data_IF_513203589819
#
_entry.id   IF_513203589819
#
_cell.length_a   1.000
_cell.length_b   1.000
_cell.length_c   1.000
_cell.angle_alpha   90.00
_cell.angle_beta   90.00
_cell.angle_gamma   90.00
#
_symmetry.space_group_name_H-M   'P 1'
#
loop_
_entity.id
_entity.type
_entity.pdbx_description
1 polymer ?
#
# COMPACT_ATOMS: atom_id res chain seq x y z
N UNK A 1 25.49 -45.70 -11.76
CA UNK A 1 25.01 -43.90 -11.32
C UNK A 1 24.05 -43.58 -11.36
N UNK A 2 23.01 -43.84 -10.69
CA UNK A 2 21.48 -43.19 -10.89
C UNK A 2 21.58 -42.08 -10.75
N UNK A 3 21.11 -40.89 -11.08
CA UNK A 3 21.17 -39.45 -11.25
C UNK A 3 19.78 -39.47 -11.07
N UNK A 4 19.38 -38.50 -9.50
CA UNK A 4 17.84 -37.97 -9.00
C UNK A 4 18.06 -36.81 -10.07
N UNK A 5 16.69 -36.70 -10.78
CA UNK A 5 16.18 -35.73 -11.35
C UNK A 5 15.55 -34.81 -10.70
N UNK A 6 15.73 -34.00 -9.84
CA UNK A 6 14.50 -33.18 -9.39
C UNK A 6 13.91 -32.46 -10.64
N UNK A 7 12.79 -32.35 -10.38
CA UNK A 7 11.65 -31.77 -11.29
C UNK A 7 11.23 -30.80 -9.96
N UNK A 8 11.71 -29.68 -10.12
CA UNK A 8 11.45 -28.69 -9.67
C UNK A 8 9.82 -28.08 -10.22
N UNK A 9 8.54 -28.44 -9.32
CA UNK A 9 7.50 -28.32 -10.01
C UNK A 9 7.87 -26.48 -9.51
N UNK A 10 7.63 -25.93 -10.41
CA UNK A 10 6.93 -24.51 -10.67
C UNK A 10 5.47 -24.57 -9.89
N UNK A 11 5.12 -24.27 -8.99
CA UNK A 11 3.99 -23.53 -8.11
C UNK A 11 3.41 -23.03 -8.62
N UNK A 12 2.01 -23.46 -9.44
CA UNK A 12 1.02 -22.79 -10.10
C UNK A 12 0.84 -21.45 -9.01
N UNK A 13 0.70 -20.08 -9.34
CA UNK A 13 -0.10 -19.28 -8.57
C UNK A 13 -1.37 -19.33 -8.20
N UNK A 14 -2.29 -19.66 -6.76
CA UNK A 14 -3.12 -19.96 -6.96
C UNK A 14 -4.12 -18.82 -7.31
N UNK A 15 -5.55 -18.93 -6.91
CA UNK A 15 -6.42 -17.97 -7.01
C UNK A 15 -7.40 -18.04 -5.61
N UNK A 16 -7.45 -16.96 -4.45
CA UNK A 16 -8.34 -17.36 -3.95
C UNK A 16 -9.87 -16.27 -4.19
N UNK A 17 -10.68 -16.53 -4.05
CA UNK A 17 -11.45 -15.81 -3.77
C UNK A 17 -12.16 -15.18 -2.67
N UNK A 18 -12.69 -13.83 -2.51
CA UNK A 18 -13.11 -13.75 -1.02
C UNK A 18 -14.15 -12.70 -1.42
N UNK A 19 -15.50 -13.32 -1.09
CA UNK A 19 -17.19 -12.56 -1.00
C UNK A 19 -17.54 -12.25 -0.20
N UNK A 20 -18.57 -11.40 -0.26
CA UNK A 20 -18.82 -10.37 0.89
C UNK A 20 -19.68 -11.75 1.72
N UNK A 21 -19.08 -11.05 3.01
CA UNK A 21 -19.38 -11.66 4.28
C UNK A 21 -18.15 -13.25 4.61
N UNK A 22 -17.55 -12.91 3.33
CA UNK A 22 -15.95 -13.49 3.56
C UNK A 22 -14.81 -12.52 4.61
N UNK A 23 -13.92 -13.44 4.78
CA UNK A 23 -12.84 -13.12 5.48
C UNK A 23 -11.43 -13.02 3.80
N UNK A 24 -10.94 -11.54 4.00
CA UNK A 24 -9.77 -11.41 3.74
C UNK A 24 -8.47 -12.47 4.42
N UNK A 25 -8.48 -11.42 5.50
CA UNK A 25 -7.57 -12.28 5.99
C UNK A 25 -7.23 -13.27 6.44
N UNK A 26 -8.55 -14.26 6.48
CA UNK A 26 -8.27 -15.96 6.47
C UNK A 26 -8.16 -16.10 4.67
N UNK A 27 -8.09 -16.07 4.09
CA UNK A 27 -7.69 -15.90 2.49
C UNK A 27 -6.08 -16.07 2.30
N UNK A 28 -5.55 -14.68 3.24
CA UNK A 28 -4.14 -14.20 3.28
C UNK A 28 -3.87 -15.61 4.20
N UNK A 29 -4.15 -16.07 4.83
CA UNK A 29 -3.74 -16.97 6.14
C UNK A 29 -3.66 -18.08 5.22
N UNK A 30 -4.27 -19.08 4.16
CA UNK A 30 -4.58 -20.02 3.67
C UNK A 30 -3.27 -19.99 2.07
N UNK A 31 -2.85 -18.72 1.65
CA UNK A 31 -2.42 -18.22 0.81
C UNK A 31 -0.88 -18.60 1.22
N UNK A 32 -0.23 -19.33 -0.10
CA UNK A 32 1.26 -19.62 -0.79
C UNK A 32 1.99 -18.29 -1.12
N UNK A 33 3.59 -18.27 -0.92
CA UNK A 33 3.66 -17.47 -1.79
C UNK A 33 3.81 -17.39 -3.52
N UNK A 34 3.10 -15.70 -4.23
CA UNK A 34 2.94 -15.65 -5.37
C UNK A 34 1.41 -16.34 -5.65
N UNK A 35 0.70 -16.12 -4.69
CA UNK A 35 -0.92 -16.04 -4.79
C UNK A 35 -1.78 -14.96 -4.88
N UNK A 36 -2.73 -14.92 -5.50
CA UNK A 36 -3.39 -13.75 -5.87
C UNK A 36 -4.85 -14.10 -5.04
N UNK A 37 -4.99 -13.02 -4.04
CA UNK A 37 -6.35 -12.86 -3.54
C UNK A 37 -7.16 -12.24 -4.17
N UNK A 38 -8.45 -12.38 -4.69
CA UNK A 38 -9.35 -11.94 -5.60
C UNK A 38 -10.61 -11.47 -4.82
N UNK A 39 -10.93 -10.14 -4.35
CA UNK A 39 -12.11 -9.26 -3.55
C UNK A 39 -12.69 -8.90 -4.19
N UNK A 40 -14.26 -9.77 -4.13
CA UNK A 40 -15.11 -8.90 -4.72
C UNK A 40 -15.91 -7.61 -3.79
N UNK A 41 -16.84 -6.87 -4.33
CA UNK A 41 -17.47 -6.21 -3.69
C UNK A 41 -18.06 -6.42 -2.66
N UNK A 42 -18.33 -5.49 -1.74
CA UNK A 42 -18.80 -5.65 -0.42
C UNK A 42 -18.04 -4.90 1.03
N UNK A 43 -18.64 -5.02 2.03
CA UNK A 43 -18.34 -4.18 2.80
C UNK A 43 -17.45 -4.80 4.05
N UNK A 44 -15.64 -5.09 4.20
CA UNK A 44 -14.92 -5.44 5.20
C UNK A 44 -14.70 -5.08 5.99
N UNK A 45 -14.82 -5.75 7.58
CA UNK A 45 -14.22 -4.76 8.67
C UNK A 45 -13.38 -5.44 9.21
N UNK A 46 -12.35 -5.43 8.67
CA UNK A 46 -11.07 -5.90 9.10
C UNK A 46 -9.87 -5.46 8.62
N UNK A 47 -8.78 -5.77 9.36
CA UNK A 47 -7.53 -5.62 9.43
C UNK A 47 -6.79 -6.90 8.85
N UNK A 48 -5.78 -6.41 7.49
CA UNK A 48 -5.64 -8.02 6.71
C UNK A 48 -3.70 -7.19 6.82
N UNK A 49 -2.96 -8.80 7.44
CA UNK A 49 -1.95 -9.05 7.80
C UNK A 49 -1.17 -9.93 6.74
N UNK A 50 -0.19 -9.16 5.89
CA UNK A 50 0.66 -9.85 4.55
C UNK A 50 1.90 -10.10 4.85
N UNK A 51 2.43 -11.34 5.46
CA UNK A 51 4.11 -11.37 5.66
C UNK A 51 4.59 -12.79 4.90
N UNK A 52 3.64 -12.83 4.08
CA UNK A 52 4.15 -13.74 3.05
C UNK A 52 4.57 -12.75 1.28
N UNK A 53 5.63 -13.24 0.89
CA UNK A 53 6.17 -12.81 -0.24
C UNK A 53 5.68 -12.91 -1.58
N UNK A 54 5.13 -11.97 -2.59
CA UNK A 54 4.91 -12.36 -3.94
C UNK A 54 3.25 -12.54 -3.34
N UNK A 55 2.63 -11.53 -2.10
CA UNK A 55 1.16 -11.74 -2.32
C UNK A 55 0.70 -10.33 -3.43
N UNK A 56 -0.43 -11.03 -4.04
CA UNK A 56 -1.04 -9.88 -4.55
C UNK A 56 -2.76 -10.24 -3.96
N UNK A 57 -3.03 -8.84 -3.74
CA UNK A 57 -4.84 -8.64 -3.18
C UNK A 57 -5.32 -7.81 -4.59
N UNK A 58 -6.44 -8.29 -5.29
CA UNK A 58 -6.81 -7.72 -6.32
C UNK A 58 -8.09 -7.23 -6.29
N UNK A 59 -8.88 -6.37 -5.88
CA UNK A 59 -10.15 -5.57 -5.74
C UNK A 59 -10.71 -5.96 -6.96
N UNK A 60 -12.17 -6.39 -7.34
CA UNK A 60 -12.56 -6.36 -8.59
C UNK A 60 -13.86 -5.37 -8.34
N UNK A 61 -13.83 -4.95 -9.09
CA UNK A 61 -15.30 -3.22 -9.42
C UNK A 61 -15.89 -3.75 -10.07
N UNK A 62 -16.97 -3.93 -9.87
CA UNK A 62 -18.35 -4.51 -10.48
C UNK A 62 -19.71 -3.16 -10.55
N UNK A 63 -19.71 -2.91 -11.65
CA UNK A 63 -21.01 -1.70 -11.50
C UNK A 63 -20.53 -0.58 -10.70
N UNK A 64 -19.59 -0.11 -10.45
CA UNK A 64 -19.35 0.49 -9.71
C UNK A 64 -18.71 0.49 -7.71
N UNK A 65 -19.38 -0.77 -8.04
CA UNK A 65 -19.10 -1.51 -6.47
C UNK A 65 -17.85 -1.85 -6.19
N UNK A 66 -17.08 -1.38 -4.88
CA UNK A 66 -15.71 -1.94 -5.00
C UNK A 66 -15.61 -2.62 -3.65
N UNK A 67 -14.59 -3.63 -3.55
CA UNK A 67 -14.32 -4.79 -2.31
C UNK A 67 -14.06 -2.75 -1.07
N UNK A 68 -14.74 -2.79 0.02
CA UNK A 68 -14.45 -1.55 1.01
C UNK A 68 -14.25 -2.40 2.33
N UNK A 69 -12.90 -2.13 2.52
CA UNK A 69 -12.64 -1.85 4.11
C UNK A 69 -12.80 -0.86 4.67
N UNK A 70 -13.14 -1.21 5.84
CA UNK A 70 -14.20 -0.30 6.53
C UNK A 70 -13.77 0.02 8.39
N UNK A 71 -12.84 0.62 8.57
CA UNK A 71 -12.37 0.54 9.91
C UNK A 71 -13.62 1.03 11.02
N UNK A 72 -14.18 1.50 10.49
CA UNK A 72 -15.77 1.70 11.27
C UNK A 72 -15.10 2.80 12.23
N UNK A 73 -14.09 3.56 12.41
CA UNK A 73 -13.30 4.57 13.31
C UNK A 73 -13.06 3.40 15.01
N UNK A 74 -13.02 2.15 14.63
CA UNK A 74 -12.36 1.17 15.39
C UNK A 74 -11.62 0.69 15.29
N UNK A 75 -11.06 0.41 13.91
CA UNK A 75 -9.92 -0.34 13.93
C UNK A 75 -8.75 0.31 13.19
N UNK A 76 -7.36 -0.26 13.46
CA UNK A 76 -6.44 1.11 14.13
C UNK A 76 -5.78 0.88 12.08
N UNK A 77 -5.15 -0.05 11.66
CA UNK A 77 -4.75 -0.34 10.43
C UNK A 77 -6.15 -1.22 9.42
N UNK A 78 -5.66 -0.92 7.89
CA UNK A 78 -6.49 -1.87 7.24
C UNK A 78 -5.81 -3.07 6.38
N UNK A 79 -4.50 -2.37 5.56
CA UNK A 79 -3.60 -3.22 5.59
C UNK A 79 -2.27 -3.16 6.04
N UNK A 80 -1.30 -4.28 6.54
CA UNK A 80 -0.39 -4.07 6.73
C UNK A 80 0.30 -5.23 5.98
N UNK A 81 1.55 -4.92 5.34
CA UNK A 81 2.30 -6.06 5.05
C UNK A 81 3.96 -5.68 5.15
N UNK A 82 4.54 -7.25 5.51
CA UNK A 82 6.30 -7.15 5.54
C UNK A 82 6.62 -7.64 4.40
N UNK A 83 5.88 -8.66 3.95
CA UNK A 83 6.82 -10.06 2.47
C UNK A 83 7.09 -8.70 1.40
N UNK A 84 7.64 -9.67 0.46
CA UNK A 84 8.48 -8.94 -0.87
C UNK A 84 7.32 -9.35 -1.25
N UNK A 85 7.59 -8.23 -2.40
CA UNK A 85 6.83 -8.24 -4.34
C UNK A 85 5.15 -8.30 -3.84
N UNK A 86 4.84 -7.63 -2.52
CA UNK A 86 3.12 -7.46 -2.25
C UNK A 86 2.56 -6.75 -3.29
N UNK A 87 1.57 -6.99 -3.65
CA UNK A 87 0.40 -5.78 -4.57
C UNK A 87 -0.61 -5.73 -4.35
N UNK A 88 -1.06 -4.51 -3.90
CA UNK A 88 -2.92 -3.75 -3.46
C UNK A 88 -3.17 -3.16 -4.86
N UNK A 89 -4.38 -3.52 -5.17
CA UNK A 89 -4.98 -2.51 -5.99
C UNK A 89 -6.50 -2.79 -5.92
N UNK A 90 -7.05 -1.65 -6.78
CA UNK A 90 -8.56 -1.81 -6.72
C UNK A 90 -9.40 -2.34 -5.11
N UNK A 91 -9.14 -1.53 -4.20
CA UNK A 91 -10.03 -1.24 -3.21
C UNK A 91 -10.14 0.30 -2.47
N UNK A 92 -11.02 0.59 -2.13
CA UNK A 92 -11.77 1.43 -1.24
C UNK A 92 -11.36 0.98 0.26
N UNK A 93 -10.89 2.47 0.89
CA UNK A 93 -10.80 1.89 1.93
C UNK A 93 -10.89 3.38 2.98
N UNK A 94 -11.58 2.75 3.86
CA UNK A 94 -12.40 3.91 4.91
C UNK A 94 -11.80 3.93 6.20
N UNK A 95 -12.36 4.88 7.17
CA UNK A 95 -12.19 5.20 8.39
C UNK A 95 -11.50 4.18 9.46
N UNK A 96 -10.05 3.97 9.29
CA UNK A 96 -9.25 3.18 10.36
C UNK A 96 -8.63 4.77 11.00
N UNK A 97 -8.30 3.88 12.28
CA UNK A 97 -7.77 5.21 13.17
C UNK A 97 -6.38 5.53 12.65
N UNK A 98 -5.82 4.63 12.17
CA UNK A 98 -4.08 4.62 11.95
C UNK A 98 -4.18 4.63 10.48
N UNK A 99 -3.51 3.78 9.63
CA UNK A 99 -3.30 3.82 8.15
C UNK A 99 -4.31 3.07 7.65
N UNK A 100 -4.27 3.49 6.35
CA UNK A 100 -5.01 2.99 5.28
C UNK A 100 -3.91 1.52 4.60
N UNK A 101 -2.80 1.92 4.53
CA UNK A 101 -2.25 0.80 3.70
C UNK A 101 -0.36 1.10 4.07
N UNK A 102 0.23 -0.07 4.95
CA UNK A 102 1.51 0.08 5.47
C UNK A 102 2.03 -0.85 5.20
N UNK A 103 3.59 -0.70 4.84
CA UNK A 103 4.34 -1.46 4.51
C UNK A 103 5.26 -1.40 5.79
N UNK A 104 5.81 -2.39 6.19
CA UNK A 104 6.97 -2.41 7.21
C UNK A 104 8.54 -3.64 6.44
N UNK A 105 9.18 -3.09 6.19
CA UNK A 105 10.27 -3.47 5.23
C UNK A 105 10.16 -4.18 3.76
N UNK A 106 8.63 -4.30 3.58
CA UNK A 106 8.65 -4.85 2.38
C UNK A 106 9.09 -4.42 1.26
N UNK A 107 10.27 -5.32 0.20
CA UNK A 107 10.40 -4.65 -0.89
C UNK A 107 9.94 -5.23 -2.02
N UNK A 108 9.97 -4.39 -3.42
CA UNK A 108 9.20 -4.63 -4.31
C UNK A 108 7.44 -4.31 -4.36
N UNK A 109 7.29 -3.66 -4.01
CA UNK A 109 5.74 -3.63 -3.38
C UNK A 109 5.02 -2.59 -4.72
N UNK A 110 3.79 -3.17 -4.73
CA UNK A 110 3.17 -2.26 -5.63
C UNK A 110 1.43 -1.71 -5.19
N UNK A 111 1.24 -0.31 -4.91
CA UNK A 111 0.36 -0.02 -4.45
C UNK A 111 -0.79 1.19 -5.29
N UNK A 112 -1.85 0.77 -6.08
CA UNK A 112 -2.22 0.91 -7.67
C UNK A 112 -3.68 0.93 -7.06
N UNK A 113 -4.29 2.17 -8.05
CA UNK A 113 -5.59 2.25 -8.23
C UNK A 113 -6.68 2.29 -6.79
N UNK A 114 -6.13 2.42 -5.99
CA UNK A 114 -6.85 2.19 -4.70
C UNK A 114 -7.70 3.82 -3.97
N UNK A 115 -8.47 4.01 -3.71
CA UNK A 115 -9.33 5.10 -3.25
C UNK A 115 -9.21 4.88 -1.48
N UNK A 116 -8.65 6.06 -1.00
CA UNK A 116 -8.93 6.09 0.45
C UNK A 116 -9.39 7.16 1.26
N UNK A 117 -9.91 7.18 1.93
CA UNK A 117 -10.99 8.43 2.69
C UNK A 117 -10.88 8.10 4.45
N UNK A 118 -10.52 9.33 4.72
CA UNK A 118 -10.80 9.79 6.52
C UNK A 118 -10.02 8.37 7.15
N UNK A 119 -8.77 8.22 7.04
CA UNK A 119 -7.89 7.68 8.33
C UNK A 119 -7.24 8.83 8.88
N UNK A 120 -7.00 8.20 10.60
CA UNK A 120 -6.87 8.83 11.62
C UNK A 120 -4.81 8.79 11.26
N UNK A 121 -4.02 8.59 10.27
CA UNK A 121 -2.98 9.11 10.49
C UNK A 121 -2.24 9.08 9.52
N UNK A 122 -2.06 8.07 8.40
CA UNK A 122 -1.43 7.93 6.93
C UNK A 122 -2.22 7.20 6.13
N UNK A 123 -2.13 7.63 5.06
CA UNK A 123 -2.89 6.94 3.74
C UNK A 123 -2.42 5.67 3.16
N UNK A 124 -1.08 5.94 2.68
CA UNK A 124 -0.24 5.01 2.03
C UNK A 124 1.10 5.73 2.79
N UNK A 125 1.76 4.14 3.26
CA UNK A 125 2.90 4.39 4.46
C UNK A 125 3.53 3.05 3.93
N UNK A 126 4.91 3.36 2.63
CA UNK A 126 5.88 2.24 3.44
C UNK A 126 7.07 2.68 4.57
N UNK A 127 7.38 2.18 4.86
CA UNK A 127 8.39 2.42 5.93
C UNK A 127 9.64 0.97 5.72
N UNK A 128 10.99 1.67 5.79
CA UNK A 128 11.87 0.86 5.57
C UNK A 128 12.23 -0.11 4.20
N UNK A 129 10.97 0.18 3.01
CA UNK A 129 10.96 -0.50 1.69
C UNK A 129 11.97 0.15 0.76
N UNK A 130 11.96 -0.83 -0.32
CA UNK A 130 13.03 -0.83 -1.48
C UNK A 130 12.15 -1.25 -2.45
N UNK A 131 12.29 -0.56 -3.62
CA UNK A 131 11.94 -0.61 -4.97
C UNK A 131 10.49 -0.68 -5.33
N UNK A 132 10.03 0.53 -4.63
CA UNK A 132 8.24 0.55 -4.68
C UNK A 132 7.38 1.16 -5.34
N UNK A 133 6.77 1.03 -5.79
CA UNK A 133 5.40 1.91 -6.83
C UNK A 133 4.18 1.99 -5.96
N UNK A 134 4.17 3.90 -6.07
CA UNK A 134 2.48 3.83 -5.20
C UNK A 134 1.97 4.67 -6.51
N UNK A 135 1.21 4.53 -7.59
CA UNK A 135 0.40 5.01 -8.49
C UNK A 135 -0.99 4.75 -8.53
N UNK A 136 -1.43 6.14 -9.04
CA UNK A 136 -2.98 5.98 -9.71
C UNK A 136 -4.06 6.25 -8.53
N UNK A 137 -3.17 6.37 -7.23
CA UNK A 137 -4.22 6.18 -5.92
C UNK A 137 -4.82 7.75 -5.42
N UNK A 138 -6.52 7.55 -5.11
CA UNK A 138 -6.82 8.73 -4.80
C UNK A 138 -6.97 8.63 -3.51
N UNK A 139 -6.58 9.69 -2.70
CA UNK A 139 -5.98 9.69 -1.01
C UNK A 139 -7.22 11.00 -0.73
N UNK A 140 -7.98 11.38 0.24
CA UNK A 140 -8.18 12.36 1.25
C UNK A 140 -8.74 12.58 2.69
N UNK A 141 -8.82 12.91 3.19
CA UNK A 141 -8.91 13.70 4.40
C UNK A 141 -8.22 12.79 5.50
N UNK A 142 -7.26 12.85 5.05
CA UNK A 142 -5.76 12.15 5.80
C UNK A 142 -5.82 13.18 7.07
N UNK A 143 -5.76 12.38 8.13
CA UNK A 143 -5.67 13.43 9.20
C UNK A 143 -3.88 13.89 9.35
N UNK A 144 -2.88 12.99 8.92
CA UNK A 144 -1.52 13.20 8.53
C UNK A 144 -1.08 13.59 7.48
N UNK A 145 -0.11 12.39 6.50
CA UNK A 145 -0.08 12.59 5.35
C UNK A 145 -0.94 11.27 4.08
N UNK A 146 -1.48 11.87 3.20
CA UNK A 146 -1.78 11.28 2.42
C UNK A 146 -1.24 10.09 1.77
N UNK A 147 0.14 10.43 1.23
CA UNK A 147 1.25 9.08 1.17
C UNK A 147 2.66 9.98 1.32
N UNK A 148 3.28 8.86 2.71
CA UNK A 148 4.47 8.96 3.39
C UNK A 148 4.98 7.69 2.95
N UNK A 149 6.31 8.47 2.40
CA UNK A 149 7.39 7.62 2.15
C UNK A 149 8.47 7.64 3.06
N UNK A 150 8.74 6.86 4.17
CA UNK A 150 9.62 6.76 5.47
C UNK A 150 10.69 6.09 5.01
N UNK A 151 11.65 6.38 5.23
CA UNK A 151 13.29 5.71 5.60
C UNK A 151 13.43 4.65 4.66
N UNK A 152 12.71 4.79 3.44
CA UNK A 152 12.52 3.97 1.64
C UNK A 152 13.80 4.36 0.92
N UNK A 153 13.70 3.15 -0.35
CA UNK A 153 14.70 3.76 -1.15
C UNK A 153 14.13 2.90 -2.69
N UNK A 154 14.54 3.83 -3.44
CA UNK A 154 13.81 3.53 -4.71
C UNK A 154 12.59 3.31 -5.15
N UNK A 155 11.61 4.70 -4.26
CA UNK A 155 10.56 4.43 -4.48
C UNK A 155 9.84 5.64 -5.51
N UNK A 156 9.27 5.16 -6.18
CA UNK A 156 8.03 5.89 -7.12
C UNK A 156 7.14 6.76 -6.71
N UNK A 157 6.64 7.50 -6.40
CA UNK A 157 5.27 7.99 -6.58
C UNK A 157 4.79 9.08 -7.29
N UNK A 158 4.10 8.03 -8.20
CA UNK A 158 3.48 8.94 -9.77
C UNK A 158 1.94 8.54 -9.81
N UNK A 159 1.25 9.83 -10.31
CA UNK A 159 -0.09 10.29 -10.56
C UNK A 159 -1.30 9.71 -9.88
N UNK A 160 -0.83 10.51 -8.76
CA UNK A 160 -1.71 10.00 -7.77
C UNK A 160 -2.79 11.59 -7.31
N UNK A 161 -3.61 11.36 -6.91
CA UNK A 161 -4.61 12.45 -6.39
C UNK A 161 -4.84 12.56 -4.97
N UNK A 162 -3.67 13.49 -4.63
CA UNK A 162 -3.67 13.49 -2.88
C UNK A 162 -4.50 15.14 -2.47
N UNK A 163 -5.82 15.14 -1.86
CA UNK A 163 -6.49 16.37 -1.81
C UNK A 163 -7.09 16.50 0.04
N UNK A 164 -7.14 17.54 0.30
CA UNK A 164 -8.35 17.84 1.58
C UNK A 164 -7.55 17.25 2.87
N UNK A 165 -6.13 16.94 2.86
CA UNK A 165 -5.21 16.55 3.68
C UNK A 165 -4.38 17.41 4.49
N UNK A 166 -4.20 16.63 5.86
CA UNK A 166 -2.83 17.55 6.47
C UNK A 166 -1.43 17.87 5.66
N UNK A 167 -1.31 16.82 5.38
CA UNK A 167 -0.08 16.75 3.66
C UNK A 167 -0.14 15.79 3.16
N UNK A 168 0.08 16.26 1.63
CA UNK A 168 -0.75 15.66 0.43
C UNK A 168 0.22 14.56 0.52
N UNK A 169 1.55 14.51 0.14
CA UNK A 169 2.62 14.13 -0.44
C UNK A 169 3.92 13.64 0.93
N UNK A 170 4.70 13.17 1.55
CA UNK A 170 5.41 13.30 2.66
C UNK A 170 6.81 12.27 2.18
N UNK A 171 8.27 12.53 1.67
CA UNK A 171 9.40 11.98 1.81
C UNK A 171 10.28 12.34 2.87
N UNK A 172 10.16 11.48 3.56
CA UNK A 172 11.56 11.76 5.07
C UNK A 172 12.60 10.52 5.12
N UNK A 173 13.55 11.19 5.31
CA UNK A 173 14.57 10.30 5.51
C UNK A 173 14.73 9.62 4.54
N UNK A 174 14.65 9.64 3.53
CA UNK A 174 14.28 8.24 2.64
C UNK A 174 15.69 8.79 0.87
N UNK A 175 15.61 8.24 0.07
CA UNK A 175 16.72 8.27 -0.75
C UNK A 175 16.64 7.50 -2.12
N UNK A 176 16.59 8.21 -3.07
CA UNK A 176 16.36 7.95 -4.65
C UNK A 176 14.55 7.75 -5.03
N UNK A 177 14.48 8.60 -4.40
CA UNK A 177 12.79 8.60 -4.49
C UNK A 177 11.95 9.81 -5.63
N UNK A 178 11.37 9.17 -6.53
CA UNK A 178 10.58 9.86 -7.66
C UNK A 178 9.36 10.33 -7.43
N UNK A 179 8.98 11.24 -7.10
CA UNK A 179 7.73 11.95 -7.24
C UNK A 179 7.32 12.60 -8.61
N UNK A 180 6.56 12.23 -9.13
CA UNK A 180 6.03 12.62 -10.60
C UNK A 180 4.79 12.66 -11.04
N UNK A 181 3.98 13.63 -11.73
CA UNK A 181 2.69 13.51 -12.18
C UNK A 181 1.57 13.59 -11.07
N UNK A 182 1.53 14.07 -9.89
CA UNK A 182 1.11 13.88 -8.78
C UNK A 182 0.19 14.64 -9.17
N UNK A 183 -1.30 14.86 -8.77
CA UNK A 183 -2.22 16.31 -8.13
C UNK A 183 -2.09 16.33 -6.68
N UNK A 184 -1.90 17.23 -6.47
CA UNK A 184 -1.39 17.75 -4.65
C UNK A 184 -2.62 19.15 -4.47
N UNK A 185 -3.44 19.07 -3.72
CA UNK A 185 -4.18 20.21 -3.65
C UNK A 185 -5.40 20.29 -2.29
N UNK A 186 -5.34 21.60 -2.13
CA UNK A 186 -6.01 21.72 -1.03
C UNK A 186 -5.77 21.14 0.36
N UNK A 187 -4.22 20.73 0.73
CA UNK A 187 -3.31 19.92 1.45
C UNK A 187 -2.93 21.49 2.45
N UNK A 188 -2.88 21.40 3.78
CA UNK A 188 -2.03 22.43 3.99
C UNK A 188 -0.87 22.28 4.00
N UNK A 189 -0.10 21.12 4.08
CA UNK A 189 1.64 20.81 3.12
C UNK A 189 0.82 20.38 1.49
N UNK A 190 1.80 20.82 0.31
CA UNK A 190 1.62 19.97 -0.86
C UNK A 190 2.85 18.59 -1.08
N UNK A 191 3.38 18.93 -1.02
CA UNK A 191 4.84 17.93 -1.59
C UNK A 191 6.00 18.40 -0.73
N UNK A 192 6.09 17.55 0.42
CA UNK A 192 7.17 17.88 1.23
C UNK A 192 8.76 16.62 1.02
N UNK A 193 9.76 17.33 1.43
CA UNK A 193 11.00 16.33 1.23
C UNK A 193 11.79 17.12 2.63
N UNK A 194 12.66 15.97 3.53
CA UNK A 194 12.59 16.52 4.37
C UNK A 194 13.44 15.91 5.14
N UNK A 195 14.42 15.82 6.44
CA UNK A 195 15.17 15.28 6.71
C UNK A 195 14.93 15.33 8.85
N UNK A 196 14.16 14.24 9.08
CA UNK A 196 14.05 14.45 11.16
C UNK A 196 15.21 14.15 11.86
N UNK A 197 15.88 14.62 12.21
CA UNK A 197 17.46 13.67 13.00
C UNK A 197 17.18 12.83 13.69
N UNK A 198 16.37 12.43 14.06
CA UNK A 198 15.98 11.62 15.66
C UNK A 198 15.76 9.86 14.78
N UNK A 199 15.45 10.00 13.55
CA UNK A 199 15.13 8.95 12.90
C UNK A 199 16.31 7.57 12.63
N UNK A 200 16.29 6.78 12.63
CA UNK A 200 17.32 5.43 12.43
C UNK A 200 18.24 5.27 11.09
N UNK A 201 17.51 5.83 10.03
CA UNK A 201 17.86 6.14 8.46
C UNK A 201 18.36 7.97 9.00
N UNK A 202 19.71 8.36 8.38
CA UNK A 202 19.65 10.05 8.96
C UNK A 202 20.08 10.64 7.63
N UNK A 203 19.62 9.97 6.72
CA UNK A 203 19.86 10.53 4.94
C UNK A 203 18.86 10.50 4.41
N UNK A 204 18.72 11.80 3.78
CA UNK A 204 17.83 11.86 2.06
C UNK A 204 18.75 12.08 1.31
N UNK A 205 18.69 12.12 0.20
CA UNK A 205 19.38 12.69 -1.48
C UNK A 205 18.50 11.61 -2.32
N UNK A 206 18.95 12.31 -3.87
CA UNK A 206 18.58 11.92 -4.76
C UNK A 206 16.79 11.54 -4.97
N UNK A 207 15.96 13.13 -4.14
CA UNK A 207 14.55 13.14 -4.25
C UNK A 207 14.17 13.41 -5.49
N UNK A 208 13.95 13.37 -6.30
CA UNK A 208 13.53 14.22 -7.45
C UNK A 208 12.02 14.62 -7.74
N UNK A 209 11.47 15.70 -7.41
CA UNK A 209 9.45 15.75 -7.55
C UNK A 209 9.84 16.97 -8.68
N UNK A 210 8.86 16.16 -9.70
CA UNK A 210 8.90 17.21 -11.12
C UNK A 210 7.24 16.63 -11.65
N UNK A 211 6.92 17.84 -12.79
CA UNK A 211 5.63 17.74 -13.08
C UNK A 211 4.47 17.20 -12.01
N UNK A 212 4.23 17.85 -11.06
CA UNK A 212 3.15 17.95 -10.42
C UNK A 212 2.06 19.04 -10.24
#
# INVERSE_FOLDING_TARGET
ILGLIFLSHAASSAVHEVKEGGSIQAAVTQAQSGDVIRVFPGTYHETVYVDKDDISLIGVVEDGQWPHLDGQKILNDAILYSGNGFSVEWFKITHYKGNAIMGQSGNNFSIRNNWVIDTGLYGIFPEFGHNGLIENNILSGIEDAAIYVGMSDYVDVRNNQVFDNVAGIEVENSRHVLVEGNVARNNTGGILVFITPGLPIKSSYDAIVRRN
#
